data_IF_181555627850
#
_entry.id   IF_181555627850
#
_cell.length_a   1.000
_cell.length_b   1.000
_cell.length_c   1.000
_cell.angle_alpha   90.00
_cell.angle_beta   90.00
_cell.angle_gamma   90.00
#
_symmetry.space_group_name_H-M   'P 1'
#
loop_
_entity.id
_entity.type
_entity.pdbx_description
1 polymer ?
#
# COMPACT_ATOMS: atom_id res chain seq x y z
N UNK A 1 -14.15 -18.07 50.06
CA UNK A 1 -14.39 -17.18 51.21
C UNK A 1 -15.61 -17.20 51.64
N UNK A 2 -16.04 -17.85 52.91
CA UNK A 2 -17.03 -17.99 53.71
C UNK A 2 -17.23 -17.79 54.77
N UNK A 3 -18.44 -16.91 55.35
CA UNK A 3 -18.28 -16.95 56.91
C UNK A 3 -18.32 -17.92 58.22
N UNK A 4 -18.63 -19.34 57.49
CA UNK A 4 -19.08 -20.28 58.00
C UNK A 4 -17.21 -21.08 57.71
N UNK A 5 -16.41 -21.15 58.63
CA UNK A 5 -15.59 -21.43 59.40
C UNK A 5 -15.31 -23.13 58.95
N UNK A 6 -16.33 -23.83 59.03
CA UNK A 6 -16.29 -25.43 58.95
C UNK A 6 -16.42 -25.74 57.45
N UNK A 7 -17.18 -24.89 56.59
CA UNK A 7 -17.29 -25.30 55.21
C UNK A 7 -16.00 -24.66 54.47
N UNK A 8 -15.61 -23.50 55.24
CA UNK A 8 -13.77 -23.12 54.65
C UNK A 8 -13.36 -24.08 54.89
N UNK A 9 -12.77 -24.45 55.76
CA UNK A 9 -12.03 -25.44 56.56
C UNK A 9 -11.96 -26.66 55.90
N UNK A 10 -13.39 -27.44 55.54
CA UNK A 10 -13.27 -29.19 54.64
C UNK A 10 -13.02 -28.29 52.85
N UNK A 11 -13.86 -27.15 52.65
CA UNK A 11 -13.00 -26.86 50.77
C UNK A 11 -11.74 -27.02 51.10
N UNK A 12 -10.84 -26.19 52.29
CA UNK A 12 -9.87 -25.99 52.28
C UNK A 12 -8.60 -27.70 51.69
N UNK A 13 -8.70 -28.17 53.36
CA UNK A 13 -8.35 -29.38 53.10
C UNK A 13 -8.68 -30.44 52.22
N UNK A 14 -10.25 -30.53 51.55
CA UNK A 14 -10.50 -31.12 50.32
C UNK A 14 -9.43 -30.89 48.65
N UNK A 15 -9.54 -29.78 48.39
CA UNK A 15 -8.93 -29.19 47.47
C UNK A 15 -7.25 -29.35 47.91
N UNK A 16 -6.72 -28.79 48.92
CA UNK A 16 -5.29 -29.42 49.24
C UNK A 16 -4.49 -30.44 49.03
N UNK A 17 -5.68 -31.50 49.42
CA UNK A 17 -5.41 -33.06 49.18
C UNK A 17 -5.54 -33.27 47.74
N UNK A 18 -6.50 -32.30 46.60
CA UNK A 18 -6.24 -32.64 45.36
C UNK A 18 -5.03 -31.97 44.66
N UNK A 19 -3.96 -31.37 45.21
CA UNK A 19 -2.86 -30.41 44.72
C UNK A 19 -2.88 -29.14 44.85
N UNK A 20 -4.27 -28.68 45.17
CA UNK A 20 -4.44 -27.11 45.22
C UNK A 20 -3.68 -26.07 45.85
N UNK A 21 -2.71 -24.96 45.89
CA UNK A 21 -2.56 -24.57 46.78
C UNK A 21 -3.95 -23.41 47.30
N UNK A 22 -4.52 -23.44 48.29
CA UNK A 22 -5.51 -22.96 49.07
C UNK A 22 -5.82 -22.09 50.18
N UNK A 23 -5.71 -20.42 50.11
CA UNK A 23 -6.28 -19.50 51.22
C UNK A 23 -7.50 -19.21 51.52
N UNK A 24 -7.50 -19.31 52.70
CA UNK A 24 -8.90 -19.01 53.29
C UNK A 24 -9.34 -17.55 53.86
N UNK A 25 -10.52 -16.95 53.91
CA UNK A 25 -10.64 -15.73 54.17
C UNK A 25 -12.46 -16.38 54.82
N UNK A 26 -12.69 -15.04 55.78
CA UNK A 26 -13.51 -15.18 56.75
C UNK A 26 -14.47 -14.15 56.33
N UNK A 27 -14.35 -13.21 55.11
CA UNK A 27 -15.23 -12.08 55.01
C UNK A 27 -14.65 -11.41 53.32
N UNK A 28 -15.66 -10.82 52.88
CA UNK A 28 -15.17 -10.46 51.36
C UNK A 28 -14.33 -9.42 51.70
N UNK A 29 -14.00 -8.73 52.87
CA UNK A 29 -12.84 -7.50 53.19
C UNK A 29 -11.50 -8.28 53.18
N UNK A 30 -11.24 -9.19 54.21
CA UNK A 30 -10.37 -10.37 54.24
C UNK A 30 -9.61 -10.78 52.93
N UNK A 31 -11.21 -11.46 51.81
CA UNK A 31 -10.82 -12.54 50.32
C UNK A 31 -9.96 -11.67 49.45
N UNK A 32 -11.09 -9.82 49.61
CA UNK A 32 -10.11 -8.65 48.71
C UNK A 32 -8.75 -8.33 49.19
N UNK A 33 -8.79 -8.22 50.66
CA UNK A 33 -7.37 -7.81 51.10
C UNK A 33 -5.93 -9.04 50.73
N UNK A 34 -6.65 -9.88 50.50
CA UNK A 34 -5.53 -10.99 50.17
C UNK A 34 -5.29 -11.16 48.25
N UNK A 35 -6.68 -11.05 47.52
CA UNK A 35 -6.60 -10.67 46.36
C UNK A 35 -5.85 -9.48 45.79
N UNK A 36 -5.58 -8.46 46.62
CA UNK A 36 -4.76 -7.66 46.40
C UNK A 36 -3.51 -7.98 46.09
N UNK A 37 -2.82 -8.84 47.29
CA UNK A 37 -1.51 -9.27 47.84
C UNK A 37 -1.02 -10.47 47.01
N UNK A 38 -1.88 -11.29 46.62
CA UNK A 38 -1.73 -12.49 46.29
C UNK A 38 -1.95 -12.54 44.54
N UNK A 39 -1.38 -13.38 44.08
CA UNK A 39 -2.01 -14.27 42.63
C UNK A 39 -2.92 -15.36 42.58
N UNK A 40 -3.65 -15.31 42.72
CA UNK A 40 -5.30 -16.50 42.36
C UNK A 40 -5.96 -16.54 41.41
N UNK A 41 -5.56 -17.59 40.72
CA UNK A 41 -6.08 -17.98 39.87
C UNK A 41 -7.72 -18.60 39.79
N UNK A 42 -8.21 -18.58 41.14
CA UNK A 42 -9.32 -19.25 41.29
C UNK A 42 -9.96 -18.42 42.95
N UNK A 43 -11.37 -18.14 42.58
CA UNK A 43 -11.99 -17.34 43.99
C UNK A 43 -13.45 -18.18 43.72
N UNK A 44 -13.47 -19.23 45.20
CA UNK A 44 -14.42 -19.26 45.37
C UNK A 44 -15.19 -18.79 46.31
N UNK A 45 -16.43 -18.16 46.52
CA UNK A 45 -16.74 -17.52 47.36
C UNK A 45 -18.59 -17.86 47.81
N UNK A 46 -18.67 -17.39 49.32
CA UNK A 46 -20.01 -17.40 49.71
C UNK A 46 -20.83 -16.17 48.94
N UNK A 47 -22.16 -15.58 48.76
CA UNK A 47 -23.20 -14.95 48.30
C UNK A 47 -23.00 -14.31 49.91
N UNK A 48 -23.51 -15.35 50.66
CA UNK A 48 -24.71 -14.39 52.02
C UNK A 48 -23.32 -14.29 52.87
N UNK A 49 -22.84 -13.53 53.40
CA UNK A 49 -21.69 -13.30 54.03
C UNK A 49 -21.83 -12.02 55.06
N UNK A 50 -21.36 -11.59 56.32
CA UNK A 50 -21.46 -10.56 57.35
C UNK A 50 -20.58 -9.30 56.51
N UNK A 51 -21.76 -8.43 56.02
CA UNK A 51 -20.65 -7.02 54.79
C UNK A 51 -20.85 -7.18 53.93
N UNK A 52 -19.82 -7.04 53.12
CA UNK A 52 -19.65 -6.74 51.30
C UNK A 52 -20.13 -8.25 51.59
N UNK A 53 -21.05 -8.42 49.90
CA UNK A 53 -21.70 -9.95 49.58
C UNK A 53 -20.69 -10.12 49.10
N UNK A 54 -20.62 -11.74 48.64
CA UNK A 54 -19.67 -12.67 47.66
C UNK A 54 -20.14 -11.98 46.18
N UNK A 55 -21.21 -11.69 46.13
CA UNK A 55 -21.47 -10.84 44.70
C UNK A 55 -20.38 -9.90 43.97
N UNK A 56 -20.38 -8.72 45.21
CA UNK A 56 -19.28 -7.33 45.09
C UNK A 56 -18.30 -7.83 45.37
N UNK A 57 -17.70 -9.09 46.27
CA UNK A 57 -16.40 -9.53 45.83
C UNK A 57 -15.47 -10.46 44.45
N UNK A 58 -16.82 -10.92 43.90
CA UNK A 58 -16.45 -11.34 42.79
C UNK A 58 -16.17 -10.26 41.70
N UNK A 59 -17.34 -9.28 41.89
CA UNK A 59 -16.83 -7.80 40.65
C UNK A 59 -15.27 -7.26 41.11
N UNK A 60 -15.29 -6.84 42.54
CA UNK A 60 -14.12 -6.35 43.02
C UNK A 60 -12.37 -7.78 43.01
N UNK A 61 -12.93 -8.77 42.26
CA UNK A 61 -11.72 -9.83 42.13
C UNK A 61 -11.69 -9.40 40.85
N UNK A 62 -12.55 -9.36 39.52
CA UNK A 62 -12.26 -9.52 38.34
C UNK A 62 -11.71 -8.01 37.83
N UNK A 63 -11.98 -7.10 38.68
CA UNK A 63 -11.36 -5.46 38.52
C UNK A 63 -9.57 -5.69 38.91
N UNK A 64 -9.35 -6.25 40.07
CA UNK A 64 -8.37 -6.66 40.63
C UNK A 64 -7.23 -7.80 39.61
N UNK A 65 -7.80 -8.75 38.75
CA UNK A 65 -7.58 -9.49 38.35
C UNK A 65 -8.68 -9.71 37.34
N UNK A 66 -8.42 -9.49 35.90
CA UNK A 66 -9.27 -9.86 34.71
C UNK A 66 -9.54 -11.09 34.23
N UNK A 67 -8.47 -12.04 35.02
CA UNK A 67 -8.15 -13.42 34.04
C UNK A 67 -8.61 -14.45 35.56
N UNK A 68 -8.74 -13.76 37.17
CA UNK A 68 -9.35 -14.68 37.69
C UNK A 68 -10.64 -15.63 37.33
N UNK A 69 -11.06 -16.25 37.37
CA UNK A 69 -12.36 -17.28 37.71
C UNK A 69 -13.06 -17.55 39.48
N UNK A 70 -14.16 -17.20 39.15
CA UNK A 70 -15.12 -17.06 40.45
C UNK A 70 -16.04 -18.68 40.16
N UNK A 71 -15.91 -18.82 41.13
CA UNK A 71 -17.56 -20.09 41.64
C UNK A 71 -17.84 -19.12 42.78
N UNK A 72 -19.27 -19.13 42.39
CA UNK A 72 -20.11 -18.67 43.77
C UNK A 72 -21.10 -19.50 44.41
N UNK A 73 -21.04 -19.61 45.68
CA UNK A 73 -21.75 -21.17 46.52
C UNK A 73 -22.95 -19.88 47.01
N UNK A 74 -23.98 -20.81 47.08
CA UNK A 74 -25.09 -19.76 47.95
C UNK A 74 -26.12 -21.25 48.26
N UNK A 75 -26.94 -20.73 49.64
CA UNK A 75 -27.79 -21.97 50.32
C UNK A 75 -29.20 -21.07 49.70
N UNK A 76 -29.29 -19.98 48.64
CA UNK A 76 -30.10 -19.83 48.08
C UNK A 76 -30.57 -20.29 46.03
N UNK A 77 -31.81 -21.08 46.63
CA UNK A 77 -32.36 -21.60 44.70
C UNK A 77 -33.23 -20.48 44.56
N UNK A 78 -32.53 -19.27 44.28
CA UNK A 78 -33.21 -18.01 43.08
C UNK A 78 -32.56 -17.83 41.93
N UNK A 79 -33.48 -18.36 40.85
CA UNK A 79 -32.54 -18.33 39.66
C UNK A 79 -32.46 -16.78 39.52
N UNK A 80 -32.75 -15.75 40.20
CA UNK A 80 -32.36 -14.15 40.01
C UNK A 80 -31.19 -14.20 40.61
N UNK A 81 -30.44 -14.39 41.54
CA UNK A 81 -29.11 -14.90 42.20
C UNK A 81 -28.37 -15.71 41.18
N UNK A 82 -28.65 -16.38 40.87
CA UNK A 82 -27.95 -16.92 39.83
C UNK A 82 -27.74 -16.38 38.61
N UNK A 83 -28.33 -15.71 38.08
CA UNK A 83 -28.27 -14.93 36.65
C UNK A 83 -27.50 -13.44 37.20
N UNK A 84 -27.44 -13.10 38.71
CA UNK A 84 -26.53 -11.78 39.07
C UNK A 84 -24.87 -12.54 39.27
N UNK A 85 -24.97 -13.38 39.76
CA UNK A 85 -23.62 -14.26 40.09
C UNK A 85 -22.56 -14.04 38.62
N UNK A 86 -24.32 -14.28 37.33
CA UNK A 86 -22.82 -14.75 36.03
C UNK A 86 -23.08 -13.23 35.49
N UNK A 87 -23.42 -12.43 36.03
CA UNK A 87 -23.35 -10.68 35.71
C UNK A 87 -22.44 -10.48 36.19
N UNK A 88 -22.38 -10.74 37.42
CA UNK A 88 -20.65 -10.53 38.41
C UNK A 88 -19.64 -10.85 37.84
N UNK A 89 -19.45 -11.58 36.62
CA UNK A 89 -18.88 -12.38 36.15
C UNK A 89 -18.01 -13.23 36.84
N UNK A 90 -19.34 -14.47 37.49
CA UNK A 90 -18.88 -15.77 37.83
C UNK A 90 -19.00 -16.66 36.57
N UNK A 91 -17.85 -17.41 36.76
CA UNK A 91 -18.03 -18.76 35.91
C UNK A 91 -18.84 -19.80 36.51
N UNK A 92 -19.49 -20.16 37.84
CA UNK A 92 -20.09 -21.40 37.90
C UNK A 92 -20.98 -20.54 38.96
N UNK A 93 -22.24 -21.41 39.70
CA UNK A 93 -22.93 -20.79 40.68
C UNK A 93 -23.13 -22.42 41.34
N UNK A 94 -23.51 -22.81 42.27
CA UNK A 94 -23.29 -23.88 43.36
C UNK A 94 -24.13 -23.27 44.45
N UNK A 95 -25.01 -24.52 44.78
CA UNK A 95 -25.97 -24.26 45.68
C UNK A 95 -25.57 -25.17 46.82
N UNK A 96 -25.81 -24.57 48.08
CA UNK A 96 -25.80 -25.86 49.23
C UNK A 96 -26.78 -26.24 49.78
N UNK A 97 -26.89 -27.50 50.20
CA UNK A 97 -25.68 -28.71 50.28
C UNK A 97 -25.06 -29.31 48.93
N UNK A 98 -23.92 -29.15 48.48
CA UNK A 98 -22.94 -29.58 47.62
C UNK A 98 -22.26 -30.67 48.43
N UNK A 99 -22.03 -31.68 46.40
CA UNK A 99 -20.69 -32.59 46.99
C UNK A 99 -19.61 -32.02 46.93
N UNK A 100 -18.36 -32.42 47.18
CA UNK A 100 -16.89 -32.14 46.93
C UNK A 100 -16.65 -32.26 45.74
N UNK A 101 -17.17 -33.38 44.99
CA UNK A 101 -16.84 -33.53 43.75
C UNK A 101 -17.34 -32.55 42.59
N UNK A 102 -18.74 -32.26 42.79
CA UNK A 102 -19.14 -31.40 42.02
C UNK A 102 -18.21 -29.96 41.90
N UNK A 103 -17.82 -29.94 43.22
CA UNK A 103 -16.79 -28.46 43.48
C UNK A 103 -15.40 -28.80 42.83
N UNK A 104 -15.11 -30.22 43.32
CA UNK A 104 -13.78 -30.09 41.96
C UNK A 104 -13.71 -30.02 40.88
N UNK A 105 -15.32 -30.36 40.21
CA UNK A 105 -15.06 -30.34 38.66
C UNK A 105 -15.31 -29.15 38.42
N UNK A 106 -15.57 -27.90 38.77
CA UNK A 106 -16.24 -26.64 38.78
C UNK A 106 -14.35 -26.02 38.95
N UNK A 107 -13.88 -26.25 39.71
CA UNK A 107 -12.51 -26.16 40.09
C UNK A 107 -12.05 -25.97 38.81
N UNK A 108 -11.94 -27.39 38.39
CA UNK A 108 -11.27 -27.71 37.16
C UNK A 108 -11.61 -27.51 36.04
N UNK A 109 -12.70 -27.07 35.63
CA UNK A 109 -13.49 -26.38 34.53
C UNK A 109 -13.00 -25.36 34.48
N UNK A 110 -13.51 -24.26 35.35
CA UNK A 110 -12.45 -22.70 35.57
C UNK A 110 -10.97 -22.96 34.97
N UNK A 111 -10.17 -22.99 35.80
CA UNK A 111 -9.07 -23.08 35.61
C UNK A 111 -8.60 -23.61 34.16
N UNK A 112 -9.14 -24.81 33.64
CA UNK A 112 -8.80 -25.14 32.48
C UNK A 112 -9.53 -24.12 31.30
N UNK A 113 -10.51 -23.22 31.26
CA UNK A 113 -11.47 -22.49 30.56
C UNK A 113 -10.02 -20.76 31.14
N UNK A 114 -9.45 -20.87 32.16
CA UNK A 114 -8.26 -19.73 32.75
C UNK A 114 -7.28 -20.02 31.41
N UNK A 115 -7.18 -21.37 31.78
CA UNK A 115 -5.31 -21.76 30.93
C UNK A 115 -5.67 -21.34 29.23
N UNK A 116 -6.77 -21.59 28.40
CA UNK A 116 -7.12 -22.06 26.97
C UNK A 116 -7.43 -20.08 27.47
N UNK A 117 -7.84 -19.41 27.91
CA UNK A 117 -8.10 -17.61 27.86
C UNK A 117 -6.48 -17.21 27.89
N UNK A 118 -5.89 -17.64 28.52
CA UNK A 118 -4.67 -17.15 28.72
C UNK A 118 -3.45 -17.29 27.21
N UNK A 119 -3.39 -18.98 27.05
CA UNK A 119 -2.93 -18.92 25.86
C UNK A 119 -3.33 -18.47 24.66
N UNK A 120 -4.77 -18.14 24.45
CA UNK A 120 -5.05 -17.45 23.21
C UNK A 120 -4.85 -16.21 23.37
N UNK A 121 -4.97 -15.82 24.67
CA UNK A 121 -4.43 -14.15 24.96
C UNK A 121 -2.92 -14.11 24.03
N UNK A 122 -1.65 -14.70 24.88
CA UNK A 122 0.04 -14.90 24.03
C UNK A 122 -0.30 -15.66 22.63
N UNK A 123 -0.72 -16.68 22.44
CA UNK A 123 -0.83 -16.90 20.51
C UNK A 123 -1.32 -15.69 19.95
N UNK A 124 -2.39 -14.71 20.14
CA UNK A 124 -3.02 -13.73 19.43
C UNK A 124 -1.83 -12.79 19.59
N UNK A 125 -1.32 -12.41 20.30
CA UNK A 125 0.00 -11.09 20.33
C UNK A 125 1.43 -11.72 19.74
N UNK A 126 1.94 -12.86 19.75
CA UNK A 126 2.33 -13.82 19.14
C UNK A 126 2.30 -13.64 17.29
N UNK A 127 1.16 -13.64 17.02
CA UNK A 127 0.36 -13.57 15.40
C UNK A 127 0.45 -12.11 15.22
N UNK A 128 0.17 -11.36 16.13
CA UNK A 128 0.13 -10.07 15.72
C UNK A 128 1.54 -9.12 15.58
N UNK A 129 2.61 -9.95 16.43
CA UNK A 129 3.89 -9.71 16.18
C UNK A 129 4.12 -10.11 14.62
N UNK A 130 4.08 -11.40 14.67
CA UNK A 130 4.51 -12.57 12.71
C UNK A 130 3.88 -11.61 11.81
N UNK A 131 2.35 -10.77 12.19
CA UNK A 131 1.77 -10.52 10.78
C UNK A 131 2.55 -9.00 10.63
N UNK A 132 3.06 -8.06 11.25
CA UNK A 132 3.43 -7.16 11.62
C UNK A 132 4.92 -7.04 10.87
N UNK A 133 5.72 -7.95 11.29
CA UNK A 133 7.22 -8.43 10.95
C UNK A 133 6.82 -9.17 9.03
N UNK A 134 6.18 -9.60 9.35
CA UNK A 134 5.97 -10.28 7.41
C UNK A 134 5.11 -9.03 6.61
N UNK A 135 4.57 -8.43 6.99
CA UNK A 135 4.42 -7.22 6.37
C UNK A 135 5.09 -6.21 6.33
N UNK A 136 6.40 -5.75 6.94
CA UNK A 136 7.11 -5.08 6.79
C UNK A 136 8.37 -5.63 6.04
N UNK A 137 8.29 -6.78 6.03
CA UNK A 137 9.38 -7.33 5.26
C UNK A 137 9.25 -7.62 3.97
N UNK A 138 7.53 -7.62 3.61
CA UNK A 138 7.01 -7.52 2.54
C UNK A 138 7.38 -6.47 1.78
N UNK A 139 6.94 -5.45 2.56
CA UNK A 139 6.93 -3.97 2.29
C UNK A 139 8.33 -3.65 1.12
N UNK A 140 9.49 -3.84 2.01
CA UNK A 140 10.74 -3.87 2.25
C UNK A 140 11.37 -4.62 0.57
N UNK A 141 10.94 -5.89 0.49
CA UNK A 141 10.78 -6.80 -0.97
C UNK A 141 10.27 -6.03 -1.99
N UNK A 142 9.04 -5.72 -1.87
CA UNK A 142 8.68 -5.20 -3.14
C UNK A 142 8.65 -3.39 -3.20
N UNK A 143 9.25 -2.94 -2.16
CA UNK A 143 10.35 -1.74 -2.75
C UNK A 143 11.61 -1.86 -3.40
N UNK A 144 12.80 -3.50 -3.29
CA UNK A 144 13.62 -3.47 -3.48
C UNK A 144 13.28 -4.08 -5.32
N UNK A 145 12.51 -4.63 -5.34
CA UNK A 145 11.95 -5.27 -6.41
C UNK A 145 11.55 -3.94 -7.52
N UNK A 146 11.02 -3.17 -7.61
CA UNK A 146 10.26 -2.07 -8.14
C UNK A 146 11.75 -1.08 -8.44
N UNK A 147 12.54 -0.60 -7.01
CA UNK A 147 13.78 0.03 -7.53
C UNK A 147 14.62 -0.92 -8.95
N UNK A 148 14.72 -2.23 -8.32
CA UNK A 148 15.75 -2.85 -9.93
C UNK A 148 14.92 -3.00 -10.92
N UNK A 149 13.67 -2.98 -11.22
CA UNK A 149 13.05 -2.51 -12.65
C UNK A 149 13.32 -1.08 -12.74
N UNK A 150 13.22 -0.08 -12.15
CA UNK A 150 13.77 1.60 -12.71
C UNK A 150 14.93 1.24 -13.23
N UNK A 151 16.01 0.33 -12.53
CA UNK A 151 17.29 0.59 -12.67
C UNK A 151 17.24 -0.23 -13.93
N UNK A 152 17.08 -1.31 -14.41
CA UNK A 152 16.71 -2.04 -15.66
C UNK A 152 16.27 -1.03 -16.49
N UNK A 153 15.19 -0.63 -16.39
CA UNK A 153 14.46 0.66 -17.31
C UNK A 153 15.91 1.84 -17.76
N UNK A 154 16.09 1.97 -16.69
CA UNK A 154 17.26 3.33 -17.05
C UNK A 154 18.21 2.51 -18.00
N UNK A 155 18.58 1.48 -17.52
CA UNK A 155 19.91 0.88 -18.31
C UNK A 155 19.63 0.77 -20.01
N UNK A 156 17.87 0.24 -20.33
CA UNK A 156 17.79 0.91 -21.27
C UNK A 156 17.44 1.42 -21.86
N UNK A 157 17.32 2.64 -21.55
CA UNK A 157 17.05 3.98 -22.26
C UNK A 157 18.72 4.55 -22.28
N UNK A 158 19.55 4.29 -21.72
CA UNK A 158 20.52 5.04 -21.66
C UNK A 158 21.42 4.04 -22.93
N UNK A 159 21.04 2.58 -23.28
CA UNK A 159 21.95 2.25 -24.00
C UNK A 159 21.36 2.89 -25.47
N UNK A 160 20.06 2.99 -25.16
CA UNK A 160 19.93 3.53 -26.37
C UNK A 160 19.85 4.89 -26.80
N UNK A 161 19.91 6.01 -25.95
CA UNK A 161 20.47 7.16 -26.34
C UNK A 161 21.84 7.23 -26.64
N UNK A 162 22.74 5.88 -26.43
CA UNK A 162 24.29 6.16 -26.52
C UNK A 162 24.36 5.69 -28.18
N UNK A 163 23.31 4.71 -28.61
CA UNK A 163 22.87 4.30 -30.38
C UNK A 163 22.42 5.41 -31.05
N UNK A 164 21.47 6.46 -30.48
CA UNK A 164 20.68 7.08 -31.47
C UNK A 164 21.80 8.76 -31.12
N UNK A 165 21.22 9.79 -32.39
CA UNK A 165 22.42 10.86 -32.30
C UNK A 165 21.50 12.17 -31.33
N UNK A 166 20.30 11.80 -30.54
CA UNK A 166 20.00 12.61 -30.37
C UNK A 166 20.17 13.15 -28.99
N UNK A 167 20.23 14.45 -28.10
CA UNK A 167 21.13 14.97 -27.38
C UNK A 167 20.68 14.52 -25.50
N UNK A 168 21.96 14.38 -24.73
CA UNK A 168 21.37 14.11 -23.81
C UNK A 168 20.10 14.86 -23.00
N UNK A 169 19.71 13.59 -22.56
CA UNK A 169 18.56 14.26 -21.50
C UNK A 169 17.33 14.42 -22.10
N UNK A 170 17.14 14.31 -23.67
CA UNK A 170 16.09 14.11 -23.89
C UNK A 170 14.89 13.37 -23.85
N UNK A 171 14.91 12.22 -23.51
CA UNK A 171 13.68 11.00 -22.89
C UNK A 171 13.47 12.55 -22.04
N UNK A 172 14.18 12.52 -20.63
CA UNK A 172 13.52 13.15 -19.35
C UNK A 172 13.03 14.67 -19.43
N UNK A 173 13.70 15.51 -20.22
CA UNK A 173 12.78 16.48 -20.74
C UNK A 173 11.51 16.59 -21.39
N UNK A 174 11.13 15.45 -22.25
CA UNK A 174 10.22 15.26 -22.66
C UNK A 174 9.04 14.62 -21.77
N UNK A 175 9.53 13.74 -20.84
CA UNK A 175 8.74 13.39 -19.49
C UNK A 175 7.98 14.45 -19.08
N UNK A 176 9.19 15.21 -18.42
CA UNK A 176 8.74 16.07 -17.40
C UNK A 176 7.59 16.96 -17.69
N UNK A 177 7.87 17.33 -19.24
CA UNK A 177 6.98 18.67 -20.17
C UNK A 177 5.80 18.18 -20.54
N UNK A 178 5.52 16.54 -20.95
CA UNK A 178 4.48 15.64 -21.01
C UNK A 178 3.50 15.62 -19.80
N UNK A 179 4.01 15.44 -18.65
CA UNK A 179 3.75 15.61 -17.12
C UNK A 179 2.99 16.69 -16.59
N UNK A 180 3.53 17.92 -17.06
CA UNK A 180 3.06 19.23 -16.96
C UNK A 180 1.68 19.57 -17.67
N UNK A 181 1.97 19.35 -19.22
CA UNK A 181 1.03 19.84 -19.92
C UNK A 181 -0.16 18.71 -19.53
N UNK A 182 -0.08 17.64 -19.19
CA UNK A 182 -1.40 16.62 -18.24
C UNK A 182 -1.76 17.63 -17.09
N UNK A 183 -0.74 17.87 -16.01
CA UNK A 183 -1.25 18.44 -14.86
C UNK A 183 -2.28 19.84 -15.40
N UNK A 184 -1.86 20.99 -16.44
CA UNK A 184 -2.35 21.61 -17.58
C UNK A 184 -3.91 20.92 -17.36
N UNK A 185 -4.05 20.45 -18.49
CA UNK A 185 -5.50 19.94 -18.46
C UNK A 185 -6.08 19.49 -17.38
N UNK A 186 -5.34 19.18 -16.51
CA UNK A 186 -6.66 18.72 -15.40
C UNK A 186 -6.47 17.31 -14.79
N UNK A 187 -5.21 16.72 -15.28
CA UNK A 187 -5.52 15.17 -15.21
C UNK A 187 -4.85 14.63 -14.17
N UNK A 188 -5.14 13.81 -12.76
CA UNK A 188 -5.13 13.45 -11.90
C UNK A 188 -5.14 11.66 -11.57
N UNK A 189 -5.53 11.10 -12.63
CA UNK A 189 -5.61 9.83 -12.85
C UNK A 189 -3.97 9.08 -12.96
N UNK A 190 -4.03 8.76 -12.16
CA UNK A 190 -2.69 7.85 -11.60
C UNK A 190 -1.93 6.65 -12.68
N UNK A 191 -3.22 5.92 -13.22
CA UNK A 191 -2.52 4.59 -14.23
C UNK A 191 -2.25 6.01 -15.24
N UNK A 192 -3.23 6.73 -15.76
CA UNK A 192 -2.70 7.70 -17.15
C UNK A 192 -1.53 8.26 -17.09
N UNK A 193 -0.88 9.11 -16.04
CA UNK A 193 0.29 9.76 -15.64
C UNK A 193 1.31 8.92 -15.53
N UNK A 194 1.42 7.76 -15.18
CA UNK A 194 2.43 6.16 -15.20
C UNK A 194 2.51 6.17 -16.52
N UNK A 195 1.75 5.58 -17.18
CA UNK A 195 2.05 5.37 -18.62
C UNK A 195 2.03 6.26 -19.70
N UNK A 196 1.39 7.61 -19.46
CA UNK A 196 2.35 8.84 -20.19
C UNK A 196 3.98 8.96 -20.01
N UNK A 197 4.15 8.89 -18.51
CA UNK A 197 5.64 8.84 -18.22
C UNK A 197 6.34 7.50 -18.60
N UNK A 198 5.86 6.77 -19.24
CA UNK A 198 6.72 5.30 -19.25
C UNK A 198 6.54 5.26 -20.72
N UNK A 199 5.67 5.60 -21.64
CA UNK A 199 5.66 5.81 -22.54
C UNK A 199 5.99 6.80 -23.30
N UNK A 200 6.21 8.05 -22.68
CA UNK A 200 7.37 9.08 -22.94
C UNK A 200 9.23 8.49 -23.01
N UNK A 201 9.12 7.34 -22.23
CA UNK A 201 10.65 7.39 -21.81
C UNK A 201 10.83 6.46 -22.73
N UNK A 202 9.88 5.44 -23.10
CA UNK A 202 10.14 4.52 -24.27
C UNK A 202 10.11 4.48 -25.71
N UNK A 203 9.10 5.78 -25.93
CA UNK A 203 8.47 5.91 -27.39
C UNK A 203 9.56 5.70 -28.12
N UNK A 204 10.76 5.70 -28.31
CA UNK A 204 11.82 5.51 -29.88
C UNK A 204 12.62 3.82 -29.15
N UNK A 205 12.13 3.21 -28.29
CA UNK A 205 12.69 1.78 -28.07
C UNK A 205 13.10 0.81 -29.02
N UNK A 206 11.85 0.95 -30.05
CA UNK A 206 11.99 0.30 -31.37
C UNK A 206 12.83 0.94 -32.42
N UNK A 207 13.95 2.14 -32.01
CA UNK A 207 15.08 2.33 -32.79
C UNK A 207 16.31 1.04 -32.95
N UNK A 208 16.13 0.28 -31.70
CA UNK A 208 16.93 -0.84 -31.31
C UNK A 208 16.99 -1.85 -32.91
N UNK A 209 16.24 -2.22 -33.39
CA UNK A 209 15.22 -2.13 -34.81
C UNK A 209 16.01 -2.12 -36.24
N UNK A 210 15.96 -0.79 -35.71
CA UNK A 210 16.85 -0.08 -36.99
C UNK A 210 17.86 -0.30 -37.53
N UNK A 211 18.60 -0.58 -38.52
CA UNK A 211 19.84 -0.32 -39.19
C UNK A 211 20.58 0.86 -38.64
N UNK A 212 22.10 0.45 -38.06
CA UNK A 212 23.15 1.61 -37.82
C UNK A 212 23.45 2.81 -39.36
N UNK A 213 23.20 1.92 -40.76
CA UNK A 213 23.42 2.43 -42.16
C UNK A 213 22.36 3.54 -42.05
N UNK A 214 21.04 3.69 -41.39
CA UNK A 214 20.12 4.26 -41.68
C UNK A 214 19.59 5.39 -40.58
N UNK A 215 19.86 4.55 -39.22
CA UNK A 215 19.87 5.46 -38.32
C UNK A 215 21.07 6.56 -37.73
N UNK A 216 21.76 6.15 -38.17
CA UNK A 216 23.15 7.37 -38.20
C UNK A 216 23.84 7.99 -39.69
N UNK A 217 22.94 7.80 -40.29
CA UNK A 217 23.45 8.23 -41.85
C UNK A 217 23.44 10.04 -41.38
N UNK A 218 24.26 10.21 -41.83
CA UNK A 218 24.50 11.68 -42.70
C UNK A 218 23.96 12.33 -43.37
N UNK A 219 23.55 12.57 -43.08
CA UNK A 219 22.02 13.52 -44.72
C UNK A 219 20.57 12.89 -44.70
N UNK A 220 19.90 13.44 -45.46
CA UNK A 220 18.36 13.33 -45.31
C UNK A 220 18.72 11.53 -46.19
N UNK A 221 17.45 10.88 -45.65
CA UNK A 221 16.95 9.65 -45.87
C UNK A 221 16.22 9.91 -46.92
N UNK A 222 16.98 8.49 -48.12
CA UNK A 222 15.61 8.17 -49.65
C UNK A 222 14.10 7.68 -48.48
N UNK A 223 13.76 7.67 -49.57
CA UNK A 223 11.94 7.08 -49.28
C UNK A 223 12.17 6.15 -48.71
N UNK A 224 12.89 4.95 -49.52
CA UNK A 224 12.94 3.49 -48.72
C UNK A 224 13.41 3.02 -47.60
N UNK A 225 14.96 4.22 -46.84
CA UNK A 225 14.96 4.34 -45.94
C UNK A 225 14.20 4.86 -44.52
N UNK A 226 13.14 5.93 -45.42
CA UNK A 226 12.57 6.46 -44.46
C UNK A 226 11.11 5.23 -43.98
N UNK A 227 10.95 4.46 -44.81
CA UNK A 227 9.89 3.56 -44.76
C UNK A 227 10.34 2.47 -43.47
N UNK A 228 11.58 2.39 -43.33
CA UNK A 228 12.67 1.27 -42.51
C UNK A 228 12.79 2.18 -41.26
N UNK A 229 12.94 3.57 -41.23
CA UNK A 229 13.00 4.28 -40.16
C UNK A 229 12.15 4.36 -39.41
N UNK A 230 10.66 4.51 -40.10
CA UNK A 230 9.20 4.55 -39.41
C UNK A 230 8.66 3.38 -38.85
N UNK A 231 9.29 2.12 -39.10
CA UNK A 231 9.47 0.65 -38.61
C UNK A 231 9.49 0.41 -37.06
N UNK A 232 9.87 1.53 -36.39
CA UNK A 232 10.21 1.65 -35.35
C UNK A 232 8.95 1.78 -33.78
N UNK A 233 8.42 2.81 -34.48
CA UNK A 233 6.87 2.41 -33.49
C UNK A 233 6.26 1.24 -33.73
N UNK A 234 6.12 0.30 -34.63
CA UNK A 234 5.35 -0.89 -34.83
C UNK A 234 6.48 -1.75 -33.83
N UNK A 235 7.91 -1.97 -33.98
CA UNK A 235 8.87 -2.58 -33.57
C UNK A 235 8.79 -2.17 -31.63
N UNK A 236 8.83 -0.93 -31.01
CA UNK A 236 8.66 -0.86 -30.13
C UNK A 236 7.40 -1.14 -29.19
N UNK A 237 6.17 -0.87 -30.13
CA UNK A 237 4.69 -1.38 -30.02
C UNK A 237 5.54 -2.82 -29.38
N UNK A 238 5.60 -4.20 -29.99
CA UNK A 238 6.02 -5.00 -30.25
C UNK A 238 6.24 -5.90 -29.19
N UNK A 239 7.88 -4.50 -28.50
CA UNK A 239 8.68 -5.20 -27.44
C UNK A 239 7.93 -4.57 -26.24
N UNK A 240 7.28 -3.43 -26.35
CA UNK A 240 6.80 -2.74 -24.64
C UNK A 240 5.26 -3.75 -24.65
N UNK A 241 4.91 -4.08 -25.25
CA UNK A 241 2.97 -4.50 -25.34
C UNK A 241 3.64 -6.29 -25.07
N UNK A 242 4.32 -6.47 -24.99
CA UNK A 242 5.00 -7.86 -24.07
C UNK A 242 4.65 -7.91 -22.53
N UNK A 243 5.06 -6.49 -21.87
CA UNK A 243 5.29 -6.43 -20.53
C UNK A 243 4.07 -5.98 -19.95
N UNK A 244 2.87 -6.49 -19.06
CA UNK A 244 1.86 -6.28 -18.82
C UNK A 244 1.89 -5.18 -18.29
N UNK A 245 2.11 -4.73 -17.62
CA UNK A 245 2.20 -3.21 -16.95
C UNK A 245 2.90 -1.96 -17.97
N UNK A 246 3.24 -2.05 -18.81
CA UNK A 246 3.32 -1.56 -19.81
C UNK A 246 2.42 -1.14 -21.31
N UNK A 247 1.53 -1.74 -20.91
CA UNK A 247 0.72 -2.31 -22.11
C UNK A 247 0.14 -0.72 -22.21
N UNK A 248 -0.69 -0.25 -21.14
CA UNK A 248 -0.70 1.67 -21.48
C UNK A 248 0.57 2.40 -21.93
N UNK A 249 1.24 2.23 -21.14
CA UNK A 249 2.86 3.21 -22.33
C UNK A 249 2.84 2.73 -23.43
N UNK A 250 2.71 1.43 -24.13
CA UNK A 250 2.68 0.69 -25.60
C UNK A 250 1.86 1.79 -26.35
N UNK A 251 0.77 2.16 -26.07
CA UNK A 251 -0.17 3.35 -27.18
C UNK A 251 0.53 4.62 -27.36
N UNK A 252 1.26 4.91 -26.74
CA UNK A 252 2.16 6.08 -27.06
C UNK A 252 3.14 5.79 -27.46
N UNK A 253 3.83 4.51 -27.62
CA UNK A 253 5.05 4.54 -28.05
C UNK A 253 4.53 3.96 -29.90
N UNK A 254 3.47 3.41 -29.79
CA UNK A 254 3.00 3.11 -31.20
C UNK A 254 2.68 4.23 -31.79
N UNK A 255 1.72 5.56 -31.49
CA UNK A 255 1.20 6.47 -31.83
C UNK A 255 1.77 7.52 -31.82
N UNK A 256 2.97 7.82 -31.55
CA UNK A 256 3.70 9.00 -30.88
C UNK A 256 4.18 10.00 -32.29
N UNK A 257 3.62 9.34 -33.51
CA UNK A 257 3.96 10.02 -35.11
C UNK A 257 2.97 10.53 -35.35
N UNK A 258 1.86 10.12 -34.91
CA UNK A 258 0.47 10.75 -35.79
C UNK A 258 0.24 11.77 -35.41
N UNK A 259 -0.67 12.58 -36.28
CA UNK A 259 -0.97 13.93 -36.53
C UNK A 259 -2.35 13.85 -36.14
N UNK A 260 -2.62 15.08 -35.64
CA UNK A 260 -4.38 15.64 -35.68
C UNK A 260 -4.88 15.60 -37.15
N UNK A 261 -3.98 15.81 -37.92
CA UNK A 261 -4.60 16.11 -39.45
C UNK A 261 -5.11 14.63 -40.00
N UNK A 262 -4.38 13.70 -39.66
CA UNK A 262 -4.45 12.35 -39.96
C UNK A 262 -3.01 12.03 -41.14
N UNK A 263 -2.38 12.56 -40.95
CA UNK A 263 -1.09 13.03 -42.26
C UNK A 263 0.08 12.16 -41.25
N UNK A 264 -0.06 11.41 -40.33
CA UNK A 264 0.83 10.77 -39.27
C UNK A 264 1.10 9.65 -39.63
N UNK A 265 1.72 8.71 -39.26
CA UNK A 265 1.90 7.32 -39.14
C UNK A 265 1.82 6.69 -37.54
N UNK A 266 1.62 5.15 -37.61
CA UNK A 266 1.58 4.23 -38.68
C UNK A 266 0.44 4.03 -39.38
N UNK A 267 -0.80 4.53 -38.89
CA UNK A 267 -1.53 4.34 -38.36
C UNK A 267 -3.04 5.00 -39.76
N UNK A 268 -2.49 6.26 -39.46
CA UNK A 268 -2.65 8.01 -40.09
C UNK A 268 -4.27 8.18 -39.35
N UNK A 269 -4.33 7.95 -37.97
CA UNK A 269 -5.34 8.55 -36.91
C UNK A 269 -5.45 9.90 -37.29
N UNK A 270 -6.70 10.25 -36.88
CA UNK A 270 -7.11 11.36 -36.96
C UNK A 270 -7.65 12.14 -35.44
N UNK A 271 -7.44 13.38 -35.61
CA UNK A 271 -8.27 13.77 -34.49
C UNK A 271 -8.03 13.20 -32.99
N UNK A 272 -9.17 12.66 -32.45
CA UNK A 272 -9.71 11.96 -30.94
C UNK A 272 -9.38 10.54 -31.27
N UNK A 273 -9.09 9.97 -32.63
CA UNK A 273 -8.98 8.69 -32.69
C UNK A 273 -7.72 8.46 -32.02
N UNK A 274 -6.65 9.44 -31.88
CA UNK A 274 -4.96 9.54 -31.52
C UNK A 274 -5.16 9.24 -29.94
N UNK A 275 -4.56 8.51 -28.87
CA UNK A 275 -4.35 8.21 -27.92
C UNK A 275 -4.26 9.12 -27.20
N UNK A 276 -5.03 10.24 -25.84
CA UNK A 276 -4.90 11.38 -25.31
C UNK A 276 -3.05 11.52 -25.19
N UNK A 277 -2.60 10.55 -24.69
CA UNK A 277 -0.78 10.52 -23.74
C UNK A 277 0.06 10.47 -24.89
N UNK A 278 -0.62 10.09 -26.17
CA UNK A 278 0.49 10.43 -27.42
C UNK A 278 0.04 11.96 -28.19
N UNK A 279 -0.65 12.18 -28.29
CA UNK A 279 -1.25 13.62 -28.30
C UNK A 279 -0.39 14.53 -27.64
N UNK A 280 -0.63 14.66 -25.88
CA UNK A 280 0.43 15.02 -25.01
C UNK A 280 1.71 15.04 -25.75
N UNK A 281 2.31 13.36 -25.53
CA UNK A 281 3.42 13.45 -26.16
C UNK A 281 4.05 14.82 -27.37
N UNK A 282 3.70 13.86 -28.14
CA UNK A 282 3.86 14.78 -29.85
C UNK A 282 4.07 16.30 -29.20
N UNK A 283 3.68 16.90 -28.28
CA UNK A 283 3.68 18.31 -28.60
C UNK A 283 4.86 18.77 -27.73
N UNK A 284 5.29 17.73 -26.84
CA UNK A 284 6.61 17.88 -25.73
C UNK A 284 7.55 17.41 -26.62
N UNK A 285 7.59 16.36 -27.54
CA UNK A 285 8.72 15.91 -28.11
C UNK A 285 9.17 16.92 -29.27
N UNK A 286 8.41 17.78 -29.76
CA UNK A 286 8.43 18.62 -31.13
C UNK A 286 8.96 20.25 -30.34
N UNK A 287 8.24 20.12 -28.64
CA UNK A 287 8.85 21.62 -28.41
C UNK A 287 10.07 21.17 -27.99
N UNK A 288 11.03 19.77 -27.76
CA UNK A 288 12.30 19.88 -26.96
C UNK A 288 13.48 19.70 -28.03
N UNK A 289 12.95 19.10 -29.19
CA UNK A 289 13.26 19.08 -30.43
C UNK A 289 13.41 20.39 -31.39
N UNK A 290 12.73 21.13 -31.09
CA UNK A 290 13.03 22.69 -31.73
C UNK A 290 14.08 23.65 -31.10
N UNK A 291 14.15 23.24 -29.34
CA UNK A 291 14.62 23.95 -28.46
C UNK A 291 16.32 23.94 -28.41
N UNK A 292 16.83 22.58 -28.94
CA UNK A 292 18.50 21.99 -29.11
C UNK A 292 18.59 22.08 -30.14
N UNK A 293 20.17 21.89 -30.00
CA UNK A 293 20.65 21.71 -31.44
C UNK A 293 20.60 20.47 -32.51
N UNK A 294 20.17 20.43 -33.07
CA UNK A 294 20.80 19.12 -33.86
C UNK A 294 21.79 19.32 -35.42
N UNK A 295 22.35 18.56 -35.48
CA UNK A 295 23.38 18.36 -36.74
C UNK A 295 23.11 19.32 -37.77
N UNK A 296 22.18 19.19 -37.98
CA UNK A 296 21.82 20.09 -39.49
C UNK A 296 20.76 22.00 -39.32
N UNK A 297 20.62 21.51 -37.62
CA UNK A 297 19.34 22.95 -37.12
C UNK A 297 20.11 23.59 -35.87
N UNK A 298 20.58 25.00 -35.86
CA UNK A 298 20.12 25.43 -34.74
C UNK A 298 19.09 25.42 -33.59
N UNK A 299 18.90 25.55 -32.44
CA UNK A 299 18.11 25.81 -31.66
C UNK A 299 16.97 26.81 -31.93
N UNK A 300 16.43 26.72 -31.41
CA UNK A 300 14.63 28.13 -31.68
C UNK A 300 15.35 28.91 -30.11
N UNK A 301 14.31 29.75 -30.31
CA UNK A 301 14.40 29.85 -28.88
C UNK A 301 12.90 29.98 -28.22
N UNK A 302 12.70 29.67 -27.01
CA UNK A 302 11.36 29.06 -26.37
C UNK A 302 9.98 29.89 -26.92
N UNK A 303 10.31 31.09 -27.58
CA UNK A 303 9.32 31.71 -28.03
C UNK A 303 8.97 31.19 -29.46
N UNK A 304 9.95 31.22 -30.22
CA UNK A 304 9.80 31.03 -31.61
C UNK A 304 9.27 29.43 -31.44
N UNK A 305 9.62 28.62 -30.47
CA UNK A 305 9.10 26.87 -30.87
C UNK A 305 7.76 27.19 -30.09
N UNK A 306 7.49 28.03 -29.24
CA UNK A 306 5.90 28.29 -28.74
C UNK A 306 4.86 28.60 -29.96
N UNK A 307 5.51 29.51 -30.51
CA UNK A 307 4.62 30.48 -31.70
C UNK A 307 4.43 29.59 -33.13
N UNK A 308 5.48 28.61 -32.85
CA UNK A 308 5.34 27.33 -33.80
C UNK A 308 4.46 26.24 -34.08
N UNK A 309 4.66 25.58 -32.48
CA UNK A 309 3.38 24.76 -31.93
C UNK A 309 1.99 25.67 -32.15
N UNK A 310 2.22 26.75 -31.75
CA UNK A 310 0.88 27.31 -32.00
C UNK A 310 0.43 27.44 -33.69
N UNK A 311 0.94 27.63 -34.27
CA UNK A 311 0.43 27.74 -36.01
C UNK A 311 0.46 26.24 -36.12
N UNK A 312 1.04 25.04 -35.83
CA UNK A 312 0.47 23.76 -35.96
C UNK A 312 -0.77 23.39 -35.49
N UNK A 313 -1.33 24.15 -34.09
CA UNK A 313 -2.18 23.47 -33.59
C UNK A 313 -3.97 23.55 -34.41
N UNK A 314 -4.38 22.49 -34.57
CA UNK A 314 -5.76 21.52 -35.61
C UNK A 314 -4.83 21.19 -36.59
N UNK A 315 -3.23 20.76 -36.87
CA UNK A 315 -2.73 20.30 -37.88
C UNK A 315 -2.04 19.46 -37.47
N UNK A 316 -1.17 19.13 -36.93
CA UNK A 316 -0.24 18.53 -36.53
C UNK A 316 -0.09 18.03 -34.88
N UNK A 317 -0.80 19.11 -34.13
CA UNK A 317 -1.48 19.03 -32.67
C UNK A 317 -2.52 19.11 -32.52
N UNK A 318 -2.74 18.67 -31.45
CA UNK A 318 -4.46 18.51 -30.61
C UNK A 318 -4.49 20.14 -30.18
N UNK A 319 -5.59 20.98 -30.34
CA UNK A 319 -5.77 22.16 -30.09
C UNK A 319 -5.82 22.32 -28.54
N UNK A 320 -6.37 21.24 -28.03
CA UNK A 320 -6.57 21.17 -26.74
C UNK A 320 -5.48 21.26 -25.73
N UNK A 321 -4.27 20.21 -26.03
CA UNK A 321 -2.82 20.23 -25.98
C UNK A 321 -2.37 21.07 -25.94
N UNK A 322 -2.16 22.04 -27.28
CA UNK A 322 -1.58 23.31 -27.58
C UNK A 322 -2.12 24.06 -26.36
N UNK A 323 -2.88 24.36 -26.61
CA UNK A 323 -4.13 25.73 -25.20
C UNK A 323 -3.35 25.06 -23.99
N UNK A 324 -3.16 23.54 -23.48
CA UNK A 324 -2.78 23.38 -22.19
C UNK A 324 -1.32 24.05 -22.08
N UNK A 325 -0.59 23.68 -23.10
CA UNK A 325 1.17 23.23 -23.42
C UNK A 325 1.65 25.42 -23.23
N UNK A 326 0.50 26.36 -23.99
CA UNK A 326 0.40 27.41 -23.66
C UNK A 326 0.41 28.05 -22.56
N UNK A 327 -0.25 27.44 -21.98
CA UNK A 327 -0.27 27.99 -20.92
C UNK A 327 0.70 28.13 -19.21
N UNK A 328 1.73 27.01 -20.05
CA UNK A 328 3.26 26.86 -19.32
C UNK A 328 3.97 28.13 -19.15
N UNK A 329 4.17 28.97 -18.14
CA UNK A 329 5.17 29.95 -18.31
C UNK A 329 6.18 29.52 -18.80
N UNK A 330 6.81 30.38 -19.63
CA UNK A 330 8.01 30.30 -20.41
C UNK A 330 9.15 30.05 -19.76
N UNK A 331 8.92 30.78 -18.66
CA UNK A 331 10.59 30.91 -18.09
C UNK A 331 10.03 29.06 -17.30
N UNK A 332 9.21 28.76 -17.01
CA UNK A 332 9.29 27.22 -16.78
C UNK A 332 10.25 26.36 -17.51
N UNK A 333 9.67 26.61 -18.67
CA UNK A 333 10.23 26.07 -20.24
C UNK A 333 11.70 26.19 -20.31
N UNK A 334 12.26 27.25 -19.90
CA UNK A 334 14.17 27.53 -19.94
C UNK A 334 14.26 26.56 -18.99
N UNK A 335 13.85 26.73 -17.43
CA UNK A 335 14.47 25.79 -16.69
C UNK A 335 14.38 24.29 -17.54
N UNK A 336 13.23 23.64 -17.81
CA UNK A 336 13.18 22.27 -18.55
C UNK A 336 14.31 21.91 -19.58
N UNK A 337 15.09 23.16 -20.29
CA UNK A 337 15.05 23.00 -21.50
C UNK A 337 17.13 23.09 -20.87
N UNK A 338 17.05 23.78 -19.66
CA UNK A 338 18.35 23.80 -19.11
C UNK A 338 18.94 22.84 -17.59
N UNK A 339 17.73 22.13 -18.00
CA UNK A 339 18.33 20.87 -16.59
C UNK A 339 19.24 19.76 -17.51
N UNK A 340 20.29 19.69 -17.44
CA UNK A 340 21.18 18.21 -17.51
C UNK A 340 21.00 17.76 -16.49
N UNK A 341 20.38 17.01 -16.23
CA UNK A 341 20.34 15.31 -15.33
C UNK A 341 20.75 15.63 -14.24
N UNK A 342 20.17 16.96 -13.12
CA UNK A 342 20.11 16.91 -12.22
C UNK A 342 19.19 16.54 -10.95
N UNK A 343 17.70 16.55 -11.70
CA UNK A 343 16.80 15.51 -10.74
C UNK A 343 16.59 14.58 -11.82
N UNK A 344 16.40 13.68 -10.97
CA UNK A 344 16.27 11.92 -11.32
C UNK A 344 15.19 12.06 -11.38
N UNK A 345 14.39 11.73 -13.18
CA UNK A 345 13.18 11.31 -13.52
C UNK A 345 12.87 10.15 -12.71
N UNK A 346 13.45 9.31 -12.12
CA UNK A 346 13.94 7.98 -11.47
C UNK A 346 13.54 8.24 -9.84
N UNK A 347 13.59 9.24 -9.68
CA UNK A 347 12.67 9.97 -8.30
C UNK A 347 11.24 10.15 -8.07
N UNK A 348 10.80 8.66 -8.65
CA UNK A 348 8.81 8.59 -9.21
C UNK A 348 8.60 8.93 -7.59
N UNK A 349 7.26 9.57 -7.70
CA UNK A 349 6.58 9.85 -6.29
C UNK A 349 6.14 8.73 -6.10
N UNK A 350 6.06 8.04 -4.74
CA UNK A 350 5.51 6.58 -4.69
C UNK A 350 4.21 5.96 -5.26
N UNK A 351 3.61 7.44 -5.45
CA UNK A 351 2.50 6.97 -5.78
C UNK A 351 2.28 6.50 -7.37
N UNK A 352 2.71 6.95 -8.11
CA UNK A 352 3.02 6.75 -9.69
C UNK A 352 3.51 5.33 -10.33
N UNK A 353 4.13 4.53 -8.97
CA UNK A 353 4.84 2.95 -9.35
C UNK A 353 3.90 2.28 -8.52
N UNK A 354 2.58 2.74 -7.48
CA UNK A 354 1.83 1.47 -7.19
C UNK A 354 1.52 0.40 -8.14
N UNK A 355 2.25 -0.45 -8.26
CA UNK A 355 1.79 -1.75 -9.24
C UNK A 355 0.48 -2.19 -7.74
N UNK A 356 -0.41 -2.11 -7.79
CA UNK A 356 -1.80 -3.04 -7.08
C UNK A 356 -1.37 -4.29 -7.22
#
# INVERSE_FOLDING_TARGET
>A
VDDDREISQVLREFLYGEGYEVEVATSAEEGEGKLKRGKFSLLITDIRMGGKSGLELARSAKEISPHIEVIVISAIKDINMAIEAMKAGAFSYLLKPFYLEEVLSNVKNALERRRLRLQNIEYRQHLEMLVEERTKKLKYALQALRNSYLEILKVLVATLDARDVETEGHSERVVDLSLKIAEKMGITDRDFLRDLRLGALLHDIGKIGVPDRILRKEGKLTPQEWEIMKEHVLIGYKIVSTVDFLKGASEIVLYHHERWDGKGYPRGLKGEEIPLGARIFAVADAFDAMIKDRIYRKAMTVEEAREEIRRNSGSQFDPRVVEAFLSIPPQTMVDFGARTSSRSIWDVPEFILDMA
#
